data_IF_976793530948
#
_entry.id   IF_976793530948
#
_cell.length_a   1.000
_cell.length_b   1.000
_cell.length_c   1.000
_cell.angle_alpha   90.00
_cell.angle_beta   90.00
_cell.angle_gamma   90.00
#
_symmetry.space_group_name_H-M   'P 1'
#
loop_
_entity.id
_entity.type
_entity.pdbx_description
1 polymer ?
#
# COMPACT_ATOMS: atom_id res chain seq x y z
N UNK A 1 -7.56 10.65 -36.65
CA UNK A 1 -7.89 9.92 -35.10
C UNK A 1 -7.06 8.87 -34.53
N UNK A 2 -6.32 9.68 -33.67
CA UNK A 2 -5.23 8.60 -33.40
C UNK A 2 -5.84 7.64 -31.66
N UNK A 3 -5.55 6.55 -32.49
CA UNK A 3 -4.68 5.44 -31.87
C UNK A 3 -5.01 5.09 -29.88
N UNK A 4 -5.83 4.01 -30.00
CA UNK A 4 -5.59 2.53 -29.06
C UNK A 4 -5.70 2.69 -27.47
N UNK A 5 -7.03 2.53 -27.15
CA UNK A 5 -7.36 2.31 -26.39
C UNK A 5 -7.48 0.60 -26.72
N UNK A 6 -6.30 0.68 -25.67
CA UNK A 6 -6.02 -1.10 -25.81
C UNK A 6 -7.09 -1.62 -24.51
N UNK A 7 -8.48 -1.97 -24.69
CA UNK A 7 -9.02 -2.51 -22.73
C UNK A 7 -7.73 -3.10 -21.99
N UNK A 8 -6.95 -3.57 -22.30
CA UNK A 8 -6.18 -4.41 -21.73
C UNK A 8 -4.34 -3.99 -20.63
N UNK A 9 -4.77 -2.58 -20.71
CA UNK A 9 -3.73 -1.91 -19.53
C UNK A 9 -4.96 -1.38 -18.62
N UNK A 10 -5.71 -1.36 -18.26
CA UNK A 10 -6.12 -0.91 -16.82
C UNK A 10 -5.33 -1.51 -15.47
N UNK A 11 -4.70 -0.31 -15.25
CA UNK A 11 -3.20 -0.14 -14.10
C UNK A 11 -4.12 -0.18 -12.79
N UNK A 12 -4.25 -1.73 -12.60
CA UNK A 12 -4.51 -2.08 -10.77
C UNK A 12 -3.61 -1.54 -9.76
N UNK A 13 -4.62 -0.40 -8.89
CA UNK A 13 -4.12 -0.38 -8.29
C UNK A 13 -4.43 -0.61 -6.81
N UNK A 14 -4.04 -0.89 -5.97
CA UNK A 14 -4.02 -1.32 -4.34
C UNK A 14 -4.19 -0.16 -3.47
N UNK A 15 -5.09 -0.36 -3.10
CA UNK A 15 -5.93 1.09 -1.98
C UNK A 15 -5.82 0.19 -0.64
N UNK A 16 -5.01 0.32 0.20
CA UNK A 16 -4.61 0.17 1.68
C UNK A 16 -5.95 1.10 2.61
N UNK A 17 -6.48 0.03 3.50
CA UNK A 17 -7.98 0.84 4.34
C UNK A 17 -7.04 1.10 5.93
N UNK A 18 -6.42 2.33 5.61
CA UNK A 18 -5.93 2.24 7.71
C UNK A 18 -7.00 3.29 8.48
N UNK A 19 -7.38 2.89 9.26
CA UNK A 19 -7.93 4.07 9.80
C UNK A 19 -9.65 4.27 9.32
N UNK A 20 -9.54 5.58 8.63
CA UNK A 20 -11.07 5.74 8.04
C UNK A 20 -10.94 6.53 6.58
N UNK A 21 -9.55 5.71 6.49
CA UNK A 21 -9.57 6.41 5.17
C UNK A 21 -8.40 5.45 4.10
N UNK A 22 -8.53 5.02 2.77
CA UNK A 22 -7.74 4.41 1.89
C UNK A 22 -6.51 4.81 1.34
N UNK A 23 -5.54 4.09 1.66
CA UNK A 23 -4.10 4.50 1.26
C UNK A 23 -3.85 4.15 0.17
N UNK A 24 -3.33 4.57 -0.86
CA UNK A 24 -2.55 4.20 -2.11
C UNK A 24 -1.41 5.12 -2.68
N UNK A 25 -0.35 4.52 -3.14
CA UNK A 25 0.59 5.36 -3.71
C UNK A 25 0.53 5.23 -5.41
N UNK A 26 0.76 5.77 -6.20
CA UNK A 26 0.62 5.90 -7.49
C UNK A 26 0.62 7.40 -8.01
N UNK A 27 2.11 7.03 -9.61
CA UNK A 27 2.08 8.53 -9.94
C UNK A 27 1.69 8.20 -11.13
N UNK A 28 0.15 9.07 -11.52
CA UNK A 28 -0.57 9.95 -12.30
C UNK A 28 0.23 10.54 -13.68
N UNK A 29 0.52 9.81 -15.02
CA UNK A 29 0.88 10.56 -15.84
C UNK A 29 -0.16 11.68 -16.41
N UNK A 30 -1.26 11.53 -16.24
CA UNK A 30 -2.43 12.63 -16.51
C UNK A 30 -2.51 13.26 -15.54
N UNK A 31 -2.04 15.19 -16.07
CA UNK A 31 -1.99 16.21 -14.91
C UNK A 31 -3.76 16.22 -14.68
N UNK A 32 -4.66 16.31 -15.55
CA UNK A 32 -6.21 16.11 -14.76
C UNK A 32 -6.35 15.47 -13.60
N UNK A 33 -6.12 14.38 -14.14
CA UNK A 33 -6.31 13.42 -13.08
C UNK A 33 -5.39 13.12 -11.62
N UNK A 34 -4.35 13.65 -11.96
CA UNK A 34 -3.69 14.22 -10.50
C UNK A 34 -4.40 15.77 -10.11
N UNK A 35 -4.46 16.22 -10.40
CA UNK A 35 -5.11 17.62 -10.43
C UNK A 35 -6.93 17.08 -9.33
N UNK A 36 -7.56 16.26 -9.69
CA UNK A 36 -9.20 15.85 -9.34
C UNK A 36 -8.36 15.48 -7.68
N UNK A 37 -7.44 14.27 -7.79
CA UNK A 37 -7.22 13.80 -6.19
C UNK A 37 -6.28 14.01 -5.97
N UNK A 38 -5.21 15.36 -5.84
CA UNK A 38 -4.32 16.22 -5.43
C UNK A 38 -5.06 16.61 -4.01
N UNK A 39 -6.41 16.72 -3.81
CA UNK A 39 -6.77 17.27 -2.36
C UNK A 39 -6.44 16.15 -1.32
N UNK A 40 -6.36 15.12 -1.92
CA UNK A 40 -6.15 13.72 -0.86
C UNK A 40 -4.67 13.43 -0.90
N UNK A 41 -4.13 13.84 -2.00
CA UNK A 41 -2.42 13.55 -2.04
C UNK A 41 -1.70 14.28 -0.40
N UNK A 42 -0.78 13.73 0.21
CA UNK A 42 0.02 13.93 0.77
C UNK A 42 1.45 13.80 0.89
N UNK A 43 1.44 15.01 0.50
CA UNK A 43 2.95 15.56 -0.21
C UNK A 43 4.58 15.02 0.72
N UNK A 44 3.90 15.43 2.32
CA UNK A 44 4.80 14.70 3.44
C UNK A 44 5.39 12.71 3.46
N UNK A 45 4.24 12.06 2.66
CA UNK A 45 3.99 11.05 2.32
C UNK A 45 3.93 10.18 1.53
N UNK A 46 4.29 11.24 0.21
CA UNK A 46 3.88 10.83 -1.74
C UNK A 46 2.99 9.98 -1.33
N UNK A 47 1.85 10.21 -1.04
CA UNK A 47 0.54 8.91 -1.17
C UNK A 47 -0.33 9.66 -1.31
N UNK A 48 -1.41 9.00 -1.71
CA UNK A 48 -2.84 9.65 -1.37
C UNK A 48 -3.56 8.69 -0.27
N UNK A 49 -4.75 10.29 0.61
CA UNK A 49 -5.35 9.45 1.39
C UNK A 49 -6.61 9.58 1.47
N UNK A 50 -7.68 8.83 0.68
CA UNK A 50 -8.80 9.07 0.46
C UNK A 50 -9.90 8.86 1.23
N UNK A 51 -10.42 9.84 1.84
CA UNK A 51 -11.67 8.84 3.17
C UNK A 51 -12.56 8.06 2.82
N UNK A 52 -12.84 6.84 3.49
CA UNK A 52 -13.35 6.06 2.95
C UNK A 52 -15.06 6.47 2.51
N UNK A 53 -15.35 7.83 2.98
CA UNK A 53 -16.92 8.13 2.61
C UNK A 53 -16.48 8.93 0.94
N UNK A 54 -15.50 9.25 0.52
CA UNK A 54 -15.12 9.88 -0.93
C UNK A 54 -14.36 8.97 -1.43
N UNK A 55 -14.42 7.47 -0.96
CA UNK A 55 -13.08 6.76 -2.00
C UNK A 55 -14.01 6.30 -2.69
N UNK A 56 -15.64 5.49 -2.96
CA UNK A 56 -16.33 5.23 -4.02
C UNK A 56 -16.14 5.99 -5.27
N UNK A 57 -16.50 7.81 -4.81
CA UNK A 57 -16.19 8.38 -5.78
C UNK A 57 -15.05 8.29 -6.32
N UNK A 58 -14.16 8.55 -5.71
CA UNK A 58 -12.23 8.51 -6.76
C UNK A 58 -11.99 7.25 -6.97
N UNK A 59 -12.70 6.04 -6.22
CA UNK A 59 -12.52 5.10 -7.49
C UNK A 59 -13.37 4.86 -8.55
N UNK A 60 -14.32 5.17 -8.89
CA UNK A 60 -15.25 5.33 -10.15
C UNK A 60 -14.42 6.00 -10.87
N UNK A 61 -14.17 7.15 -10.50
CA UNK A 61 -13.34 8.51 -11.41
C UNK A 61 -11.92 7.49 -12.20
N UNK A 62 -11.36 7.02 -11.16
CA UNK A 62 -10.41 6.53 -11.37
C UNK A 62 -10.06 5.52 -12.44
N UNK A 63 -11.38 5.04 -12.29
CA UNK A 63 -11.61 3.58 -13.01
C UNK A 63 -12.04 3.81 -14.16
N UNK A 64 -12.74 5.70 -14.55
CA UNK A 64 -13.30 5.58 -15.91
C UNK A 64 -11.72 6.20 -16.56
N UNK A 65 -10.60 6.67 -15.86
CA UNK A 65 -9.65 7.28 -16.22
C UNK A 65 -8.51 5.94 -16.56
N UNK A 66 -8.72 4.89 -16.72
CA UNK A 66 -8.33 3.48 -16.87
C UNK A 66 -7.62 2.80 -15.44
N UNK A 67 -7.58 4.04 -14.79
CA UNK A 67 -6.80 2.86 -12.89
C UNK A 67 -7.91 2.10 -11.98
N UNK A 68 -7.83 1.03 -12.11
CA UNK A 68 -8.75 0.15 -10.83
C UNK A 68 -7.89 0.36 -9.69
N UNK A 69 -8.64 0.85 -9.02
CA UNK A 69 -8.48 1.24 -7.63
C UNK A 69 -9.40 0.21 -6.71
N UNK A 70 -8.79 -0.42 -6.37
CA UNK A 70 -8.76 -2.10 -5.36
C UNK A 70 -8.70 -1.87 -4.07
N UNK A 71 -9.51 -2.36 -3.24
CA UNK A 71 -9.44 -2.17 -1.65
C UNK A 71 -8.42 -3.15 -1.57
N UNK A 72 -7.88 -3.48 -0.63
CA UNK A 72 -7.17 -4.53 -0.12
C UNK A 72 -7.74 -5.29 0.72
N UNK A 73 -8.53 -6.02 1.28
CA UNK A 73 -9.35 -6.53 2.26
C UNK A 73 -8.36 -6.92 3.51
N UNK A 74 -7.22 -7.62 3.22
CA UNK A 74 -6.17 -7.88 4.21
C UNK A 74 -5.18 -7.46 4.16
N UNK A 75 -4.58 -5.91 4.75
CA UNK A 75 -3.10 -5.51 4.76
C UNK A 75 -1.87 -6.55 4.83
N UNK A 76 -2.42 -7.22 6.23
CA UNK A 76 -1.95 -8.12 6.49
C UNK A 76 -0.93 -9.24 5.82
N UNK A 77 -1.50 -9.49 4.57
CA UNK A 77 -1.26 -10.36 3.41
C UNK A 77 -0.22 -9.69 2.22
N UNK A 78 0.33 -7.96 2.62
CA UNK A 78 1.19 -7.19 2.14
C UNK A 78 1.99 -6.49 3.22
N UNK A 79 1.91 -7.07 4.75
CA UNK A 79 3.00 -7.17 4.94
C UNK A 79 3.69 -8.04 5.83
N UNK A 80 5.12 -7.04 5.73
CA UNK A 80 6.18 -8.42 6.01
C UNK A 80 6.99 -7.66 7.24
N UNK A 81 7.55 -8.28 8.24
CA UNK A 81 8.49 -7.96 9.14
C UNK A 81 10.06 -8.61 9.06
N UNK A 82 10.71 -7.32 9.38
CA UNK A 82 12.04 -8.02 9.36
C UNK A 82 12.99 -7.16 10.41
N UNK A 83 13.60 -8.41 11.35
CA UNK A 83 14.40 -8.27 12.76
C UNK A 83 15.27 -7.07 12.45
N UNK A 84 15.45 -5.65 12.82
CA UNK A 84 16.71 -5.58 12.84
C UNK A 84 17.80 -6.22 13.89
N UNK A 85 19.11 -5.86 12.83
CA UNK A 85 20.10 -6.77 13.33
C UNK A 85 20.09 -8.20 11.89
N UNK A 86 19.11 -8.58 11.28
CA UNK A 86 19.35 -9.44 9.63
C UNK A 86 19.52 -8.77 8.91
N UNK A 87 20.46 -9.63 7.72
CA UNK A 87 20.74 -8.97 6.64
C UNK A 87 19.48 -7.97 6.15
N UNK A 88 19.35 -6.82 5.75
CA UNK A 88 18.18 -6.09 5.18
C UNK A 88 18.33 -6.67 3.73
N UNK A 89 16.89 -7.06 3.30
CA UNK A 89 16.20 -6.95 1.85
C UNK A 89 16.77 -5.46 1.35
N UNK A 90 17.99 -5.02 0.25
CA UNK A 90 18.54 -3.81 0.07
C UNK A 90 17.17 -3.35 -0.93
N UNK A 91 16.44 -4.10 -1.74
CA UNK A 91 15.04 -3.83 -2.37
C UNK A 91 13.49 -3.67 -1.64
N UNK A 92 13.60 -4.09 -0.68
CA UNK A 92 12.20 -3.84 -0.09
C UNK A 92 12.06 -2.61 0.60
N UNK A 93 12.87 -1.38 0.36
CA UNK A 93 12.57 0.14 0.79
C UNK A 93 11.75 1.04 -0.69
N UNK A 94 11.98 0.43 -2.03
CA UNK A 94 12.14 0.93 -2.68
C UNK A 94 10.41 0.68 -3.17
N UNK A 95 10.02 -1.05 -2.75
CA UNK A 95 8.52 -1.71 -2.90
C UNK A 95 7.85 -1.48 -1.88
N UNK A 96 8.29 -0.48 -0.42
CA UNK A 96 7.87 -0.21 0.80
C UNK A 96 6.60 1.01 0.31
N UNK A 97 5.12 0.51 0.67
CA UNK A 97 4.19 1.97 0.67
C UNK A 97 4.27 2.46 1.84
N UNK A 98 4.24 1.72 3.11
CA UNK A 98 4.61 2.49 4.50
C UNK A 98 5.95 1.30 4.81
N UNK A 99 6.71 1.89 5.88
CA UNK A 99 7.23 1.30 6.44
C UNK A 99 7.43 2.06 7.87
N UNK A 100 7.11 1.30 9.34
CA UNK A 100 7.27 1.42 10.63
C UNK A 100 8.05 0.43 11.44
N UNK A 101 8.97 1.15 12.33
CA UNK A 101 9.57 0.49 13.13
C UNK A 101 9.17 0.26 14.46
N UNK A 102 9.24 -0.64 15.05
CA UNK A 102 9.17 -1.02 16.64
C UNK A 102 9.48 -1.71 17.43
N UNK A 103 10.38 -1.35 18.59
CA UNK A 103 11.27 -2.45 19.19
C UNK A 103 12.47 -2.91 18.06
N UNK A 104 12.34 -4.06 18.09
CA UNK A 104 12.94 -5.06 17.36
C UNK A 104 12.89 -5.45 16.05
N UNK A 105 11.89 -4.93 15.70
CA UNK A 105 11.25 -5.17 14.17
C UNK A 105 10.52 -4.26 13.36
N UNK A 106 10.81 -4.08 12.15
CA UNK A 106 10.52 -2.95 11.10
C UNK A 106 9.47 -3.82 10.44
N UNK A 107 8.41 -2.88 9.75
CA UNK A 107 7.47 -3.41 9.14
C UNK A 107 7.62 -2.64 8.04
N UNK A 108 7.23 -3.58 7.02
CA UNK A 108 6.96 -2.78 5.70
C UNK A 108 5.64 -3.22 4.72
N UNK A 109 5.27 -2.55 4.95
CA UNK A 109 3.98 -2.66 3.99
C UNK A 109 4.14 -2.63 2.60
N UNK A 110 4.02 -3.72 1.72
CA UNK A 110 4.38 -3.50 0.24
C UNK A 110 3.33 -3.47 -1.28
N UNK A 111 3.93 -2.80 -1.84
CA UNK A 111 2.90 -2.48 -2.96
C UNK A 111 1.67 -3.20 -3.64
N UNK A 112 2.69 -5.07 -3.52
CA UNK A 112 2.06 -6.05 -4.27
C UNK A 112 2.79 -7.52 -3.54
N UNK A 113 1.78 -8.46 -3.85
CA UNK A 113 2.23 -9.62 -3.85
C UNK A 113 4.17 -10.00 -4.14
N UNK A 114 4.03 -9.61 -5.34
CA UNK A 114 5.52 -10.05 -6.11
C UNK A 114 6.61 -9.47 -4.89
N UNK A 115 6.48 -7.90 -4.61
CA UNK A 115 7.63 -7.60 -3.89
C UNK A 115 7.28 -8.33 -2.41
N UNK A 116 6.61 -8.80 -1.97
CA UNK A 116 5.98 -9.33 -0.25
C UNK A 116 6.97 -11.21 -0.52
N UNK A 117 6.94 -11.67 -1.79
CA UNK A 117 7.21 -13.09 -1.84
C UNK A 117 8.86 -12.45 -2.17
N UNK A 118 9.59 -11.61 -2.82
CA UNK A 118 10.86 -11.38 -2.90
C UNK A 118 11.35 -10.64 -1.43
N UNK A 119 10.78 -9.69 -0.59
CA UNK A 119 11.07 -9.79 0.69
C UNK A 119 11.32 -10.66 1.52
N UNK A 120 10.24 -11.81 1.67
CA UNK A 120 10.29 -12.88 2.24
C UNK A 120 11.52 -13.89 1.64
N UNK A 121 11.83 -13.86 0.33
CA UNK A 121 13.11 -14.97 -0.01
C UNK A 121 14.09 -13.79 0.62
N UNK A 122 14.50 -12.86 0.53
CA UNK A 122 15.32 -12.09 1.32
C UNK A 122 15.65 -11.87 2.31
N UNK A 123 14.82 -13.05 3.01
CA UNK A 123 14.41 -13.46 5.08
C UNK A 123 13.63 -12.01 5.73
N UNK A 124 12.73 -11.75 5.45
CA UNK A 124 11.57 -10.80 5.58
C UNK A 124 10.64 -12.31 6.18
N UNK A 125 9.76 -12.02 7.03
CA UNK A 125 8.79 -13.32 7.41
C UNK A 125 7.57 -12.21 7.36
N UNK A 126 6.70 -12.76 6.69
CA UNK A 126 5.13 -12.68 6.56
C UNK A 126 4.42 -12.42 8.08
N UNK A 127 3.56 -10.92 8.36
CA UNK A 127 2.84 -10.68 9.37
C UNK A 127 1.84 -11.99 9.70
N UNK A 128 1.77 -12.88 8.91
CA UNK A 128 0.71 -13.79 9.48
C UNK A 128 1.12 -14.61 10.14
N UNK A 129 2.77 -15.09 9.95
CA UNK A 129 3.23 -15.93 10.12
C UNK A 129 4.42 -15.90 11.20
N UNK A 130 4.54 -14.15 11.57
CA UNK A 130 5.01 -13.42 12.60
C UNK A 130 4.16 -13.70 14.04
N UNK A 131 4.30 -13.79 15.07
CA UNK A 131 3.84 -13.75 16.48
C UNK A 131 3.04 -12.13 16.66
N UNK A 132 3.17 -11.50 16.01
CA UNK A 132 2.70 -9.87 15.77
C UNK A 132 1.68 -9.64 15.06
N UNK A 133 0.73 -8.70 15.93
CA UNK A 133 -0.99 -8.45 14.95
C UNK A 133 -0.38 -6.76 14.95
N UNK A 134 -0.74 -6.66 13.85
CA UNK A 134 -0.71 -5.07 13.79
C UNK A 134 -2.43 -4.80 13.19
N UNK A 135 -2.77 -3.59 14.03
CA UNK A 135 -3.62 -3.00 13.81
C UNK A 135 -3.39 -1.23 13.49
N UNK A 136 -4.21 -1.77 11.82
CA UNK A 136 -3.76 -0.38 10.94
C UNK A 136 -5.12 0.78 11.26
N UNK A 137 -5.57 1.36 12.19
CA UNK A 137 -5.64 1.82 12.74
C UNK A 137 -5.04 3.64 12.69
N UNK A 138 -5.74 4.76 12.56
CA UNK A 138 -5.53 6.34 12.52
C UNK A 138 -4.00 6.41 13.68
N UNK A 139 -3.68 5.62 14.64
CA UNK A 139 -2.64 5.32 15.25
C UNK A 139 -2.15 3.70 14.70
N UNK A 140 -1.21 3.18 14.37
CA UNK A 140 -0.95 1.73 13.94
C UNK A 140 -0.34 1.48 15.07
N UNK A 141 -1.04 0.32 15.84
CA UNK A 141 -0.53 -0.20 17.33
C UNK A 141 -0.29 -1.63 16.54
N UNK A 142 1.03 -1.80 17.87
CA UNK A 142 1.90 -3.23 17.61
C UNK A 142 1.01 -3.79 18.81
N UNK A 143 0.38 -5.20 18.75
CA UNK A 143 0.05 -5.96 19.48
C UNK A 143 0.87 -7.47 19.88
N UNK A 144 1.50 -8.22 20.46
CA UNK A 144 1.55 -9.58 20.73
C UNK A 144 0.60 -10.36 20.40
N UNK A 145 0.46 -11.39 20.00
CA UNK A 145 -0.61 -12.27 19.62
C UNK A 145 0.16 -12.92 20.77
N UNK A 146 -0.39 -13.03 21.91
CA UNK A 146 -0.64 -14.07 23.40
C UNK A 146 -0.78 -15.11 23.01
N UNK A 147 -0.15 -16.12 22.14
CA UNK A 147 -0.88 -17.77 21.91
C UNK A 147 -0.52 -18.61 23.40
#
# INVERSE_FOLDING_TARGET
>A
MGTGAHPDREVSLNAFHVGDSYLFKHYFESEAVFDRVRRYYDDDRYRFAVPTNEFDGVRRFLRDEGYALEPVASLDDYVVTVRKYTTHPDNIFETSVLRRTHGDYTLFLLKDENAVATAVTDGATRLRESPLSVTFGGQLRLSAVEG
#
